data_IF_032607451144
#
_entry.id   IF_032607451144
#
_cell.length_a   1.000
_cell.length_b   1.000
_cell.length_c   1.000
_cell.angle_alpha   90.00
_cell.angle_beta   90.00
_cell.angle_gamma   90.00
#
_symmetry.space_group_name_H-M   'P 1'
#
loop_
_entity.id
_entity.type
_entity.pdbx_description
1 polymer ?
#
# COMPACT_ATOMS: atom_id res chain seq x y z
N UNK A 1 -47.13 3.23 31.21
CA UNK A 1 -46.54 2.77 29.66
C UNK A 1 -45.25 3.67 29.16
N UNK A 2 -44.04 2.97 29.65
CA UNK A 2 -42.92 3.21 28.91
C UNK A 2 -42.77 2.73 27.80
N UNK A 3 -42.03 3.90 26.66
CA UNK A 3 -42.05 3.71 25.38
C UNK A 3 -41.03 2.29 25.17
N UNK A 4 -40.75 1.74 24.22
CA UNK A 4 -39.80 0.40 24.36
C UNK A 4 -38.63 0.99 23.53
N UNK A 5 -37.66 1.48 24.22
CA UNK A 5 -36.27 1.73 24.25
C UNK A 5 -35.15 0.41 23.47
N UNK A 6 -36.06 -0.67 23.25
CA UNK A 6 -34.92 -1.51 22.62
C UNK A 6 -35.08 -1.45 21.37
N UNK A 7 -35.88 -0.48 20.74
CA UNK A 7 -35.87 -0.61 19.56
C UNK A 7 -34.84 0.40 19.11
N UNK A 8 -34.54 1.00 20.00
CA UNK A 8 -33.30 2.36 19.22
C UNK A 8 -32.09 2.13 19.88
N UNK A 9 -31.77 1.15 20.71
CA UNK A 9 -30.75 0.47 20.83
C UNK A 9 -30.35 -0.40 20.03
N UNK A 10 -31.17 -1.14 19.25
CA UNK A 10 -30.92 -2.00 18.07
C UNK A 10 -30.39 -1.29 16.49
N UNK A 11 -31.07 -0.19 16.29
CA UNK A 11 -30.76 1.14 15.41
C UNK A 11 -29.07 0.87 16.03
N UNK A 12 -29.09 1.66 16.84
CA UNK A 12 -28.03 2.17 17.23
C UNK A 12 -26.59 1.13 17.05
N UNK A 13 -26.83 0.22 17.57
CA UNK A 13 -25.59 -1.05 17.33
C UNK A 13 -25.80 -1.33 15.79
N UNK A 14 -26.28 -1.41 14.54
CA UNK A 14 -26.64 -1.63 13.54
C UNK A 14 -25.73 -1.09 12.99
N UNK A 15 -26.15 0.66 13.28
CA UNK A 15 -25.62 1.75 12.75
C UNK A 15 -23.92 1.36 12.90
N UNK A 16 -23.24 0.90 14.13
CA UNK A 16 -22.14 1.13 14.25
C UNK A 16 -21.64 0.09 13.93
N UNK A 17 -22.44 -1.31 13.36
CA UNK A 17 -21.65 -2.23 12.41
C UNK A 17 -21.62 -1.86 11.29
N UNK A 18 -22.71 -1.23 11.04
CA UNK A 18 -22.62 -0.74 9.57
C UNK A 18 -20.98 0.24 8.50
N UNK A 19 -21.20 1.26 10.09
CA UNK A 19 -19.50 2.55 10.11
C UNK A 19 -18.37 1.37 10.01
N UNK A 20 -18.57 0.53 11.26
CA UNK A 20 -16.65 -0.52 10.80
C UNK A 20 -16.78 -1.45 9.85
N UNK A 21 -18.26 -1.81 9.07
CA UNK A 21 -17.67 -2.36 7.68
C UNK A 21 -17.23 -1.73 6.72
N UNK A 22 -18.10 -0.40 6.77
CA UNK A 22 -17.29 0.31 5.86
C UNK A 22 -15.60 1.06 5.90
N UNK A 23 -15.19 1.28 7.10
CA UNK A 23 -13.86 1.80 7.69
C UNK A 23 -12.76 0.49 7.24
N UNK A 24 -13.66 -0.48 7.32
CA UNK A 24 -12.76 -1.67 7.53
C UNK A 24 -12.43 -1.68 5.69
N UNK A 25 -13.76 -1.58 4.99
CA UNK A 25 -13.68 -1.60 3.44
C UNK A 25 -12.72 -0.56 3.04
N UNK A 26 -12.92 0.68 3.46
CA UNK A 26 -11.66 1.69 2.98
C UNK A 26 -10.02 1.55 3.36
N UNK A 27 -10.11 0.70 4.74
CA UNK A 27 -8.64 1.05 5.10
C UNK A 27 -8.28 -0.23 4.24
N UNK A 28 -8.93 -1.41 3.60
CA UNK A 28 -8.85 -2.34 3.15
C UNK A 28 -8.42 -1.81 1.56
N UNK A 29 -9.12 -1.10 1.09
CA UNK A 29 -8.82 -0.55 -0.30
C UNK A 29 -7.73 0.58 -0.33
N UNK A 30 -7.25 1.31 0.55
CA UNK A 30 -6.31 1.79 0.83
C UNK A 30 -5.05 1.12 0.91
N UNK A 31 -5.30 -0.01 1.48
CA UNK A 31 -4.06 -0.85 1.56
C UNK A 31 -3.45 -1.57 0.50
N UNK A 32 -4.53 -1.99 -0.63
CA UNK A 32 -4.22 -2.13 -1.77
C UNK A 32 -4.20 -1.45 -3.05
N UNK A 33 -4.44 0.25 -2.82
CA UNK A 33 -3.94 1.08 -3.55
C UNK A 33 -2.09 1.31 -3.28
N UNK A 34 -2.24 1.58 -1.94
CA UNK A 34 -0.47 1.70 -1.60
C UNK A 34 0.23 0.37 -1.40
N UNK A 35 -0.51 -0.68 -1.40
CA UNK A 35 0.48 -1.98 -1.29
C UNK A 35 1.49 -1.54 -2.82
N UNK A 36 2.23 -1.67 -2.58
CA UNK A 36 3.49 -1.87 -3.70
C UNK A 36 3.96 -3.30 -4.42
N UNK A 37 3.16 -4.45 -3.97
CA UNK A 37 3.43 -5.50 -4.23
C UNK A 37 2.64 -5.92 -5.56
N UNK A 38 2.28 -4.67 -6.04
CA UNK A 38 1.65 -4.97 -7.19
C UNK A 38 2.77 -3.91 -8.51
N UNK A 39 3.86 -3.99 -8.19
CA UNK A 39 4.89 -3.32 -9.00
C UNK A 39 5.65 -4.29 -9.78
N UNK A 40 5.72 -3.91 -10.77
CA UNK A 40 6.30 -4.99 -11.60
C UNK A 40 7.82 -5.36 -10.89
N UNK A 41 8.40 -6.78 -11.17
CA UNK A 41 9.57 -6.84 -10.68
C UNK A 41 10.65 -5.58 -11.26
N UNK A 42 10.49 -5.50 -12.31
CA UNK A 42 11.27 -3.83 -13.14
C UNK A 42 11.40 -2.98 -12.02
N UNK A 43 10.12 -2.37 -11.47
CA UNK A 43 9.60 -1.16 -10.65
C UNK A 43 10.23 -1.70 -8.80
N UNK A 44 10.56 -2.73 -8.69
CA UNK A 44 11.26 -3.28 -7.53
C UNK A 44 12.73 -3.54 -7.87
N UNK A 45 12.99 -3.27 -8.77
CA UNK A 45 15.29 -3.38 -9.18
C UNK A 45 15.38 -1.77 -9.23
N UNK A 46 16.01 -1.56 -7.58
CA UNK A 46 16.59 -0.33 -7.75
C UNK A 46 18.38 -0.58 -7.93
N UNK A 47 18.97 0.10 -8.62
CA UNK A 47 20.21 0.33 -8.85
C UNK A 47 20.57 1.40 -7.91
N UNK A 48 22.22 0.73 -6.98
CA UNK A 48 22.78 1.11 -5.83
C UNK A 48 23.87 2.25 -6.87
N UNK A 49 24.46 3.18 -5.89
CA UNK A 49 25.54 4.16 -6.73
C UNK A 49 26.39 4.09 -5.94
N UNK A 50 27.65 4.47 -5.81
CA UNK A 50 28.55 4.49 -5.20
C UNK A 50 28.49 5.08 -4.15
N UNK A 51 27.46 5.94 -3.92
CA UNK A 51 27.23 6.00 -2.22
C UNK A 51 26.50 5.87 -1.65
N UNK A 52 25.97 4.82 -2.38
CA UNK A 52 24.76 3.67 -1.51
C UNK A 52 23.42 4.82 -1.53
N UNK A 53 23.02 5.51 -2.98
CA UNK A 53 21.80 6.25 -3.49
C UNK A 53 21.12 4.74 -4.15
N UNK A 54 19.94 5.11 -3.88
CA UNK A 54 18.98 3.83 -4.61
C UNK A 54 18.56 4.91 -6.46
N UNK A 55 18.95 4.47 -7.28
CA UNK A 55 18.54 5.16 -8.66
C UNK A 55 17.78 4.32 -9.50
N UNK A 56 16.87 5.28 -10.15
CA UNK A 56 15.87 4.06 -11.26
C UNK A 56 16.46 4.29 -12.50
N UNK A 57 17.66 5.03 -12.55
CA UNK A 57 19.03 4.87 -13.91
C UNK A 57 19.30 3.53 -13.95
N UNK A 58 19.48 2.99 -14.53
CA UNK A 58 20.41 1.61 -15.00
C UNK A 58 21.44 2.32 -14.95
N UNK A 59 22.56 2.32 -14.49
CA UNK A 59 24.41 2.75 -14.84
C UNK A 59 24.42 2.04 -15.74
N UNK A 60 25.01 3.14 -16.85
CA UNK A 60 25.85 3.07 -17.95
C UNK A 60 26.63 2.05 -17.73
N UNK A 61 26.65 1.20 -19.02
CA UNK A 61 27.58 -0.63 -19.16
C UNK A 61 29.10 0.60 -18.98
N UNK A 62 29.69 0.39 -17.98
CA UNK A 62 30.97 0.80 -17.94
C UNK A 62 31.56 -0.20 -18.70
N UNK A 63 31.73 -0.17 -20.36
CA UNK A 63 32.42 -0.92 -21.34
C UNK A 63 33.71 -1.42 -20.31
N UNK A 64 34.03 -1.92 -20.01
CA UNK A 64 35.52 -2.96 -19.21
C UNK A 64 36.35 -2.67 -20.52
N UNK A 65 37.28 -1.01 -19.74
CA UNK A 65 38.54 -0.74 -20.44
C UNK A 65 39.39 -1.65 -19.88
N UNK A 66 39.14 -2.95 -20.31
CA UNK A 66 40.52 -4.31 -19.56
C UNK A 66 40.95 -4.71 -20.74
N UNK A 67 40.85 -4.99 -22.10
CA UNK A 67 41.48 -5.43 -22.96
C UNK A 67 42.22 -4.42 -24.39
N UNK A 68 43.21 -3.52 -23.48
CA UNK A 68 43.94 -2.95 -24.52
C UNK A 68 44.99 -2.58 -23.65
N UNK A 69 46.24 -3.37 -23.09
CA UNK A 69 47.61 -4.01 -23.08
C UNK A 69 48.18 -5.17 -23.80
#
# INVERSE_FOLDING_TARGET
MGRSNDTFNKKEKEKKRIKKQREKKIKADERKENSDKGKSLEEMMAYVDENGNITNVRPQPVEDKKDKE
#
